data_IF_160638389056
#
_entry.id   IF_160638389056
#
_cell.length_a   1.000
_cell.length_b   1.000
_cell.length_c   1.000
_cell.angle_alpha   90.00
_cell.angle_beta   90.00
_cell.angle_gamma   90.00
#
_symmetry.space_group_name_H-M   'P 1'
#
loop_
_entity.id
_entity.type
_entity.pdbx_description
1 polymer ?
#
# COMPACT_ATOMS: atom_id res chain seq x y z
N UNK A 1 -29.73 -11.02 -40.67
CA UNK A 1 -30.60 -11.75 -38.64
C UNK A 1 -30.35 -12.68 -38.42
N UNK A 2 -29.13 -12.82 -37.54
CA UNK A 2 -29.51 -12.63 -36.43
C UNK A 2 -28.35 -11.96 -35.64
N UNK A 3 -27.94 -10.32 -35.56
CA UNK A 3 -26.54 -9.59 -34.93
C UNK A 3 -26.50 -9.53 -33.59
N UNK A 4 -27.46 -10.80 -32.90
CA UNK A 4 -27.09 -10.47 -31.18
C UNK A 4 -26.15 -11.10 -30.82
N UNK A 5 -24.90 -11.89 -30.96
CA UNK A 5 -24.03 -12.11 -30.76
C UNK A 5 -22.67 -11.27 -30.27
N UNK A 6 -23.13 -10.52 -30.27
CA UNK A 6 -21.66 -9.34 -30.20
C UNK A 6 -21.76 -8.16 -29.41
N UNK A 7 -22.37 -8.83 -27.95
CA UNK A 7 -22.74 -7.82 -26.47
C UNK A 7 -22.22 -9.17 -25.17
N UNK A 8 -20.92 -9.58 -25.63
CA UNK A 8 -20.70 -10.01 -24.58
C UNK A 8 -19.74 -9.24 -24.57
N UNK A 9 -20.30 -8.33 -23.09
CA UNK A 9 -20.02 -7.40 -22.79
C UNK A 9 -18.35 -7.47 -22.12
N UNK A 10 -17.20 -6.79 -22.59
CA UNK A 10 -15.87 -6.96 -21.90
C UNK A 10 -15.82 -6.23 -20.66
N UNK A 11 -16.31 -7.21 -20.03
CA UNK A 11 -15.91 -6.41 -18.27
C UNK A 11 -14.81 -6.15 -17.82
N UNK A 12 -14.60 -4.70 -18.10
CA UNK A 12 -13.35 -4.13 -17.64
C UNK A 12 -13.41 -4.01 -16.31
N UNK A 13 -12.21 -4.16 -16.04
CA UNK A 13 -11.73 -4.43 -14.58
C UNK A 13 -12.64 -3.33 -13.94
N UNK A 14 -13.48 -3.19 -12.51
CA UNK A 14 -13.78 -2.61 -11.87
C UNK A 14 -13.43 -1.24 -11.39
N UNK A 15 -14.05 0.22 -11.82
CA UNK A 15 -13.35 1.01 -11.54
C UNK A 15 -12.92 1.47 -10.30
N UNK A 16 -13.53 1.11 -9.04
CA UNK A 16 -12.94 0.91 -7.49
C UNK A 16 -11.42 0.29 -7.51
N UNK A 17 -11.27 -0.91 -8.13
CA UNK A 17 -10.08 -1.68 -7.82
C UNK A 17 -8.85 -0.62 -8.13
N UNK A 18 -8.92 0.18 -9.67
CA UNK A 18 -7.93 1.40 -9.96
C UNK A 18 -7.98 2.20 -9.03
N UNK A 19 -8.95 2.89 -8.64
CA UNK A 19 -9.13 3.85 -7.35
C UNK A 19 -8.14 3.28 -5.92
N UNK A 20 -8.67 1.88 -5.63
CA UNK A 20 -7.65 1.11 -4.59
C UNK A 20 -5.94 1.38 -4.98
N UNK A 21 -5.72 0.64 -6.18
CA UNK A 21 -4.41 0.81 -6.20
C UNK A 21 -4.09 2.35 -6.27
N UNK A 22 -4.69 3.52 -7.13
CA UNK A 22 -4.27 4.69 -6.48
C UNK A 22 -3.77 5.24 -5.59
N UNK A 23 -4.92 5.10 -4.82
CA UNK A 23 -4.69 5.09 -3.22
C UNK A 23 -3.14 4.58 -2.66
N UNK A 24 -3.31 3.18 -2.49
CA UNK A 24 -2.20 2.47 -2.07
C UNK A 24 -0.75 3.09 -2.65
N UNK A 25 -0.55 3.48 -3.71
CA UNK A 25 0.98 3.85 -4.54
C UNK A 25 0.99 5.18 -3.75
N UNK A 26 0.03 6.38 -4.36
CA UNK A 26 -0.08 7.88 -3.66
C UNK A 26 0.52 8.08 -2.22
N UNK A 27 0.15 6.75 -1.14
CA UNK A 27 0.20 6.41 0.28
C UNK A 27 1.85 6.03 0.58
N UNK A 28 1.85 4.81 -0.59
CA UNK A 28 3.72 4.77 -0.80
C UNK A 28 4.78 5.50 -0.94
N UNK A 29 3.88 6.01 -2.00
CA UNK A 29 5.05 7.37 -2.61
C UNK A 29 5.36 8.14 -1.62
N UNK A 30 4.33 8.76 -0.80
CA UNK A 30 4.65 9.63 0.56
C UNK A 30 5.17 9.15 1.88
N UNK A 31 4.68 7.60 2.53
CA UNK A 31 5.54 6.91 2.51
C UNK A 31 7.11 7.43 3.03
N UNK A 32 7.34 6.97 1.40
CA UNK A 32 8.66 6.92 1.14
C UNK A 32 9.48 8.17 1.33
N UNK A 33 8.95 8.97 1.06
CA UNK A 33 9.40 10.20 0.62
C UNK A 33 9.77 10.89 2.32
N UNK A 34 8.73 10.51 3.22
CA UNK A 34 8.81 10.66 4.54
C UNK A 34 9.77 10.05 5.04
N UNK A 35 10.11 8.92 4.71
CA UNK A 35 10.77 7.90 5.31
C UNK A 35 12.47 8.50 5.48
N UNK A 36 12.14 9.21 3.92
CA UNK A 36 13.90 9.17 3.18
C UNK A 36 13.99 10.38 4.28
N UNK A 37 13.36 11.44 4.07
CA UNK A 37 13.48 12.87 5.08
C UNK A 37 13.45 12.18 6.54
N UNK A 38 13.02 11.84 7.23
CA UNK A 38 13.85 10.58 8.57
C UNK A 38 14.78 10.51 8.52
N UNK A 39 15.52 9.60 7.44
CA UNK A 39 16.66 8.46 7.98
C UNK A 39 17.35 10.10 7.57
N UNK A 40 17.54 10.96 6.46
CA UNK A 40 18.54 11.83 6.64
C UNK A 40 18.68 12.97 7.85
N UNK A 41 17.36 12.82 8.78
CA UNK A 41 17.27 13.72 9.58
C UNK A 41 18.13 13.31 10.77
N UNK A 42 18.03 11.97 11.24
CA UNK A 42 18.75 11.23 12.19
C UNK A 42 20.21 10.96 12.02
N UNK A 43 20.46 10.82 10.29
CA UNK A 43 22.00 10.88 10.37
C UNK A 43 22.56 12.06 10.28
N UNK A 44 22.04 13.28 10.23
CA UNK A 44 22.60 14.63 10.54
C UNK A 44 22.72 15.41 9.01
N UNK A 45 22.20 14.72 8.33
CA UNK A 45 22.81 15.26 6.62
C UNK A 45 21.37 15.41 5.86
N UNK A 46 20.19 15.96 6.66
CA UNK A 46 18.93 16.27 6.09
C UNK A 46 20.37 18.60 6.49
N UNK A 47 19.43 19.01 4.54
CA UNK A 47 19.90 19.72 4.05
C UNK A 47 18.87 21.18 5.32
N UNK A 48 17.62 20.57 5.58
CA UNK A 48 16.88 21.95 6.35
C UNK A 48 16.33 21.31 7.65
N UNK A 49 16.19 22.35 8.43
CA UNK A 49 15.34 22.22 10.05
C UNK A 49 13.52 22.29 9.91
N UNK A 50 12.92 20.73 9.88
CA UNK A 50 11.54 20.80 10.02
C UNK A 50 11.06 22.06 10.86
N UNK A 51 9.78 22.15 10.54
CA UNK A 51 8.70 22.80 10.81
C UNK A 51 8.21 22.32 12.03
N UNK A 52 7.74 21.23 11.44
CA UNK A 52 7.08 20.29 12.45
C UNK A 52 8.50 19.43 13.42
N UNK A 53 7.48 19.39 14.72
CA UNK A 53 8.13 18.39 15.58
C UNK A 53 8.54 17.08 14.82
N UNK A 54 9.78 16.56 15.29
CA UNK A 54 10.24 15.14 14.55
C UNK A 54 9.31 14.31 14.73
N UNK A 55 8.95 14.36 15.97
CA UNK A 55 8.48 13.01 16.77
C UNK A 55 6.49 13.09 15.69
N UNK A 56 6.39 14.18 15.99
CA UNK A 56 5.09 14.00 14.75
C UNK A 56 4.75 13.35 13.25
N UNK A 57 5.77 14.04 12.64
CA UNK A 57 6.57 13.37 11.43
C UNK A 57 6.82 11.83 11.65
N UNK A 58 7.81 10.98 12.60
CA UNK A 58 7.86 9.58 13.12
C UNK A 58 5.97 9.26 12.83
N UNK A 59 5.47 9.61 14.25
CA UNK A 59 4.17 9.55 14.41
C UNK A 59 3.12 8.80 12.76
N UNK A 60 3.49 10.42 12.03
CA UNK A 60 2.70 10.59 10.67
C UNK A 60 3.29 9.11 9.90
N UNK A 61 4.60 8.71 9.45
CA UNK A 61 5.39 7.30 8.88
C UNK A 61 4.28 6.29 9.44
N UNK A 62 4.58 5.95 10.80
CA UNK A 62 3.86 4.68 11.41
C UNK A 62 2.87 4.53 11.12
N UNK A 63 1.80 5.46 11.21
CA UNK A 63 0.34 5.16 10.70
C UNK A 63 0.14 5.05 9.40
N UNK A 64 1.03 5.53 8.46
CA UNK A 64 1.02 5.52 6.95
C UNK A 64 1.26 3.93 6.46
N UNK A 65 2.13 3.55 7.41
CA UNK A 65 2.50 2.31 7.68
C UNK A 65 1.56 1.28 7.97
N UNK A 66 1.16 1.29 8.86
CA UNK A 66 -0.72 0.86 9.31
C UNK A 66 -1.33 0.91 8.19
N UNK A 67 -1.45 1.68 7.83
CA UNK A 67 -2.62 1.86 6.42
C UNK A 67 -2.19 1.11 5.22
N UNK A 68 -0.96 1.29 4.69
CA UNK A 68 -0.60 0.30 4.06
C UNK A 68 -0.62 -1.13 4.00
N UNK A 69 -0.24 -1.58 5.42
CA UNK A 69 -0.41 -3.24 5.80
C UNK A 69 -1.96 -3.38 5.80
N UNK A 70 -2.98 -2.49 6.08
CA UNK A 70 -4.39 -2.93 6.25
C UNK A 70 -4.71 -2.67 4.51
N UNK A 71 -4.30 -2.01 4.04
CA UNK A 71 -4.27 -1.83 2.05
C UNK A 71 -3.86 -3.40 1.69
N UNK A 72 -2.78 -3.68 1.72
CA UNK A 72 -2.40 -4.96 1.61
C UNK A 72 -3.15 -6.08 1.42
N UNK A 73 -3.92 -6.23 3.09
CA UNK A 73 -4.59 -7.49 3.62
C UNK A 73 -5.63 -7.51 2.57
N UNK A 74 -6.37 -5.82 2.77
CA UNK A 74 -7.38 -5.85 2.00
C UNK A 74 -7.36 -6.28 0.70
N UNK A 75 -6.22 -5.95 -0.16
CA UNK A 75 -5.87 -6.28 -1.53
C UNK A 75 -5.84 -8.25 -1.69
N UNK A 76 -5.81 -8.27 -0.40
CA UNK A 76 -5.86 -9.99 -0.66
C UNK A 76 -6.83 -10.50 -0.56
N UNK A 77 -7.72 -9.81 0.27
CA UNK A 77 -9.19 -10.40 0.58
C UNK A 77 -9.98 -10.44 -0.29
N UNK A 78 -10.23 -8.59 -1.16
CA UNK A 78 -10.44 -8.13 -2.41
C UNK A 78 -10.05 -9.04 -3.73
N UNK A 79 -8.83 -9.43 -3.77
CA UNK A 79 -8.96 -9.90 -4.91
C UNK A 79 -8.06 -8.87 -5.89
N UNK A 80 -7.75 -7.97 -5.07
CA UNK A 80 -7.24 -6.74 -5.79
C UNK A 80 -5.09 -7.01 -6.24
N UNK A 81 -5.25 -6.94 -7.30
CA UNK A 81 -4.19 -7.45 -8.16
C UNK A 81 -3.06 -6.11 -8.57
N UNK A 82 -1.65 -6.20 -8.35
CA UNK A 82 -0.95 -5.20 -9.11
C UNK A 82 -0.81 -3.48 -8.01
N UNK A 83 -0.65 -4.03 -6.52
CA UNK A 83 -0.76 -2.74 -5.67
C UNK A 83 0.67 -1.70 -6.11
N UNK A 84 1.78 -3.28 -6.48
CA UNK A 84 3.21 -2.36 -6.61
C UNK A 84 3.73 -3.46 -7.57
N UNK A 85 4.41 -2.92 -8.36
CA UNK A 85 5.41 -3.39 -9.47
C UNK A 85 6.88 -3.58 -8.95
N UNK A 86 7.06 -3.52 -7.68
CA UNK A 86 8.48 -3.85 -7.40
C UNK A 86 8.70 -4.45 -6.35
N UNK A 87 7.45 -4.75 -5.01
CA UNK A 87 7.20 -6.32 -4.07
C UNK A 87 7.70 -7.30 -4.65
N UNK A 88 9.48 -6.80 -4.21
CA UNK A 88 9.69 -8.56 -3.58
C UNK A 88 8.80 -9.00 -2.67
N UNK A 89 8.39 -10.66 -2.55
CA UNK A 89 8.26 -10.92 -1.98
C UNK A 89 8.08 -10.73 -0.28
N UNK A 90 7.29 -9.34 0.25
CA UNK A 90 7.87 -9.26 2.06
C UNK A 90 7.40 -10.68 2.79
N UNK A 91 7.80 -11.37 3.83
CA UNK A 91 7.73 -12.36 5.19
C UNK A 91 6.29 -12.02 4.98
N UNK A 92 5.82 -13.34 4.86
CA UNK A 92 4.46 -13.57 5.16
C UNK A 92 3.64 -12.99 6.19
N UNK A 93 2.54 -12.14 5.90
CA UNK A 93 1.38 -11.59 6.63
C UNK A 93 1.73 -12.14 7.69
N UNK A 94 1.25 -11.32 8.47
CA UNK A 94 0.41 -11.65 9.77
C UNK A 94 -0.55 -12.50 9.95
N UNK A 95 -1.23 -12.28 8.87
CA UNK A 95 -2.38 -12.96 8.39
C UNK A 95 -2.24 -14.50 8.31
N UNK A 96 -1.43 -14.40 7.52
CA UNK A 96 -0.72 -16.02 7.19
C UNK A 96 -0.22 -16.99 8.33
N UNK A 97 0.61 -15.72 9.24
CA UNK A 97 1.18 -16.48 10.79
C UNK A 97 0.16 -17.32 11.44
N UNK A 98 -1.02 -15.82 11.69
CA UNK A 98 -2.12 -16.68 12.38
C UNK A 98 -3.12 -17.51 11.62
N UNK A 99 -3.37 -17.61 10.49
CA UNK A 99 -4.19 -19.06 10.13
C UNK A 99 -3.38 -20.42 9.72
N UNK A 100 -2.06 -20.24 9.73
CA UNK A 100 -1.20 -21.54 10.11
C UNK A 100 -0.54 -21.70 11.81
N UNK A 101 -0.53 -21.03 12.32
CA UNK A 101 -0.66 -21.23 14.06
C UNK A 101 -1.75 -21.60 14.99
N UNK A 102 -1.84 -23.38 14.25
CA UNK A 102 -2.38 -24.04 15.13
C UNK A 102 -1.81 -24.19 16.85
N UNK A 103 -3.36 -23.75 17.40
CA UNK A 103 -2.99 -23.62 18.93
C UNK A 103 -2.16 -24.60 19.16
N UNK A 104 -1.32 -24.85 20.16
CA UNK A 104 -0.51 -25.31 21.17
C UNK A 104 -0.25 -24.56 22.28
#
# INVERSE_FOLDING_TARGET
>A
MNEEKKNELSVGEPEWQARFRGEYKQLKDRYNKLHRMIVKYDAGTLDFKPTCPIELLRRQKAAMGEYLNILEIRAEIENVHGLDSDDKPKLKSDYEITKNGRFA
#
